data_IF_040327228603
#
_entry.id   IF_040327228603
#
_cell.length_a   1.000
_cell.length_b   1.000
_cell.length_c   1.000
_cell.angle_alpha   90.00
_cell.angle_beta   90.00
_cell.angle_gamma   90.00
#
_symmetry.space_group_name_H-M   'P 1'
#
loop_
_entity.id
_entity.type
_entity.pdbx_description
1 polymer ?
#
# COMPACT_ATOMS: atom_id res chain seq x y z
N UNK A 1 -25.89 -12.15 19.41
CA UNK A 1 -26.93 -12.84 19.36
C UNK A 1 -27.35 -13.62 18.15
N UNK A 2 -27.72 -12.49 17.23
CA UNK A 2 -28.55 -12.68 15.33
C UNK A 2 -27.30 -13.20 14.58
N UNK A 3 -25.88 -12.65 15.13
CA UNK A 3 -24.70 -13.25 14.05
C UNK A 3 -24.20 -14.56 14.12
N UNK A 4 -24.23 -14.99 15.50
CA UNK A 4 -23.41 -16.06 15.71
C UNK A 4 -24.87 -17.31 15.61
N UNK A 5 -26.31 -16.90 15.61
CA UNK A 5 -26.70 -17.60 15.04
C UNK A 5 -27.63 -17.71 13.64
N UNK A 6 -27.04 -17.06 13.29
CA UNK A 6 -27.36 -16.65 11.61
C UNK A 6 -26.11 -17.19 10.39
N UNK A 7 -24.90 -17.00 11.23
CA UNK A 7 -23.60 -16.73 10.38
C UNK A 7 -22.71 -17.97 11.68
N UNK A 8 -22.81 -19.04 11.88
CA UNK A 8 -21.85 -19.88 12.91
C UNK A 8 -20.63 -20.22 11.96
N UNK A 9 -20.17 -19.58 10.83
CA UNK A 9 -18.61 -19.46 10.30
C UNK A 9 -18.32 -17.98 10.70
N UNK A 10 -19.21 -17.36 10.92
CA UNK A 10 -18.67 -15.78 11.53
C UNK A 10 -18.29 -15.59 12.95
N UNK A 11 -16.60 -15.46 13.25
CA UNK A 11 -16.47 -15.37 14.61
C UNK A 11 -16.66 -13.89 14.85
N UNK A 12 -17.58 -12.70 14.95
CA UNK A 12 -17.68 -11.57 15.71
C UNK A 12 -16.87 -11.32 16.62
N UNK A 13 -15.49 -11.19 16.49
CA UNK A 13 -14.21 -10.06 17.41
C UNK A 13 -14.51 -8.60 18.02
N UNK A 14 -14.70 -8.58 18.88
CA UNK A 14 -14.93 -7.16 19.45
C UNK A 14 -12.98 -6.79 19.04
N UNK A 15 -12.78 -5.60 17.94
CA UNK A 15 -11.83 -5.20 18.44
C UNK A 15 -11.92 -3.89 19.40
N UNK A 16 -11.40 -3.38 19.81
CA UNK A 16 -11.21 -2.52 20.52
C UNK A 16 -10.92 -1.36 19.49
N UNK A 17 -11.15 -0.03 19.61
CA UNK A 17 -10.50 1.37 18.96
C UNK A 17 -9.53 1.22 19.02
N UNK A 18 -8.78 1.39 17.68
CA UNK A 18 -7.62 1.88 17.11
C UNK A 18 -6.47 0.20 17.55
N UNK A 19 -7.13 -0.79 17.50
CA UNK A 19 -6.79 -2.18 17.74
C UNK A 19 -7.18 -3.13 16.34
N UNK A 20 -7.66 -2.65 15.33
CA UNK A 20 -7.39 -2.81 13.86
C UNK A 20 -6.61 -3.63 13.44
N UNK A 21 -5.53 -2.75 13.44
CA UNK A 21 -4.19 -3.04 12.97
C UNK A 21 -3.70 -4.22 13.46
N UNK A 22 -4.05 -4.63 14.62
CA UNK A 22 -3.46 -5.69 15.42
C UNK A 22 -4.19 -7.19 15.41
N UNK A 23 -5.61 -6.67 15.30
CA UNK A 23 -7.00 -7.82 15.09
C UNK A 23 -7.30 -8.31 13.62
N UNK A 24 -7.04 -7.53 12.66
CA UNK A 24 -7.34 -7.87 11.34
C UNK A 24 -5.91 -8.73 11.08
N UNK A 25 -6.40 -9.93 10.40
CA UNK A 25 -5.35 -10.47 10.08
C UNK A 25 -5.39 -10.45 8.50
N UNK A 26 -5.46 -9.49 7.83
CA UNK A 26 -5.23 -9.07 6.59
C UNK A 26 -4.30 -7.43 6.37
N UNK A 27 -4.62 -7.08 8.06
CA UNK A 27 -3.64 -5.80 8.21
C UNK A 27 -2.49 -6.41 8.71
N UNK A 28 -2.16 -7.11 9.48
CA UNK A 28 -1.00 -7.77 9.93
C UNK A 28 -0.23 -8.48 8.95
N UNK A 29 0.03 -9.01 7.73
CA UNK A 29 0.96 -9.34 7.08
C UNK A 29 0.35 -8.75 6.00
N UNK A 30 -0.36 -9.27 4.83
CA UNK A 30 -0.71 -8.72 3.79
C UNK A 30 -0.61 -7.49 3.41
N UNK A 31 -1.41 -6.32 4.13
CA UNK A 31 -1.55 -4.73 3.87
C UNK A 31 0.16 -4.47 4.33
N UNK A 32 0.65 -4.97 5.24
CA UNK A 32 2.40 -4.21 5.48
C UNK A 32 2.62 -4.41 4.56
N UNK A 33 3.13 -5.88 3.78
CA UNK A 33 4.02 -5.83 2.72
C UNK A 33 3.20 -5.04 1.35
N UNK A 34 1.99 -5.04 1.19
CA UNK A 34 1.46 -4.30 0.05
C UNK A 34 1.80 -2.40 -0.02
N UNK A 35 1.73 -1.97 1.61
CA UNK A 35 2.00 -0.67 1.25
C UNK A 35 3.61 -0.24 1.57
N UNK A 36 4.19 -1.00 2.04
CA UNK A 36 5.52 -0.90 1.87
C UNK A 36 5.99 -1.29 0.31
N UNK A 37 5.59 -2.01 -0.36
CA UNK A 37 6.00 -2.00 -1.97
C UNK A 37 5.80 -0.85 -2.30
N UNK A 38 4.26 -0.51 -2.48
CA UNK A 38 3.93 0.66 -2.93
C UNK A 38 4.47 1.90 -2.31
N UNK A 39 5.12 2.38 -1.14
CA UNK A 39 5.87 2.91 -0.76
C UNK A 39 7.15 3.19 -1.32
N UNK A 40 7.75 2.15 -1.98
CA UNK A 40 9.11 2.02 -2.58
C UNK A 40 8.95 2.25 -4.11
N UNK A 41 7.97 1.77 -4.88
CA UNK A 41 7.64 2.09 -5.85
C UNK A 41 7.15 3.27 -6.13
N UNK A 42 6.64 3.94 -5.27
CA UNK A 42 6.60 5.36 -5.15
C UNK A 42 7.50 6.28 -4.90
N UNK A 43 8.11 6.13 -4.53
CA UNK A 43 9.65 6.42 -4.06
C UNK A 43 10.57 6.58 -5.42
N UNK A 44 10.48 5.63 -6.18
CA UNK A 44 11.05 5.04 -7.52
C UNK A 44 10.41 6.70 -8.37
N UNK A 45 9.30 6.64 -8.94
CA UNK A 45 8.73 7.75 -9.49
C UNK A 45 9.32 9.22 -9.05
N UNK A 46 9.18 9.47 -8.00
CA UNK A 46 9.85 10.40 -7.18
C UNK A 46 11.32 11.07 -7.40
N UNK A 47 11.82 9.76 -7.47
CA UNK A 47 13.44 9.63 -7.58
C UNK A 47 13.99 9.98 -9.09
N UNK A 48 12.84 9.74 -10.39
CA UNK A 48 13.04 9.27 -11.88
C UNK A 48 12.46 10.82 -11.66
N UNK A 49 11.74 11.39 -11.29
CA UNK A 49 10.93 12.98 -11.54
C UNK A 49 12.60 14.07 -11.09
N UNK A 50 12.72 13.93 -9.88
CA UNK A 50 13.84 14.37 -9.09
C UNK A 50 15.33 14.67 -10.29
N UNK A 51 15.70 13.14 -10.20
CA UNK A 51 17.00 12.97 -11.59
C UNK A 51 16.57 13.93 -12.61
N UNK A 52 15.10 13.53 -13.25
CA UNK A 52 14.84 14.27 -14.79
C UNK A 52 15.54 15.59 -14.46
N UNK A 53 14.62 16.71 -13.55
CA UNK A 53 14.53 18.14 -13.17
C UNK A 53 15.82 18.40 -12.83
N UNK A 54 16.74 17.79 -12.30
CA UNK A 54 18.28 18.06 -11.86
C UNK A 54 18.61 17.73 -13.26
N UNK A 55 18.81 17.09 -14.27
CA UNK A 55 19.28 16.67 -15.38
C UNK A 55 18.89 17.84 -16.52
N UNK A 56 17.88 18.54 -15.98
CA UNK A 56 17.62 19.76 -17.24
C UNK A 56 18.25 21.28 -16.69
N UNK A 57 18.72 21.10 -15.49
CA UNK A 57 19.75 22.10 -15.46
C UNK A 57 18.45 22.86 -14.16
N UNK A 58 17.47 22.05 -13.13
CA UNK A 58 16.87 22.96 -12.48
C UNK A 58 18.01 23.44 -10.92
N UNK A 59 17.84 23.96 -10.12
CA UNK A 59 18.66 24.06 -9.40
C UNK A 59 17.98 22.94 -7.88
N UNK A 60 18.61 22.44 -6.94
CA UNK A 60 18.16 21.85 -6.19
C UNK A 60 16.78 22.22 -5.27
N UNK A 61 16.63 23.75 -4.86
CA UNK A 61 15.96 24.01 -4.77
C UNK A 61 14.17 24.21 -5.12
N UNK A 62 14.35 23.84 -6.88
CA UNK A 62 13.84 24.07 -7.52
C UNK A 62 12.73 22.63 -8.05
N UNK A 63 13.93 21.74 -7.41
CA UNK A 63 12.64 20.22 -7.56
C UNK A 63 11.51 19.96 -7.04
N UNK A 64 10.64 19.94 -7.77
CA UNK A 64 9.30 19.78 -7.08
C UNK A 64 8.49 18.44 -7.88
N UNK A 65 8.04 17.42 -6.65
CA UNK A 65 7.38 16.15 -7.03
C UNK A 65 5.93 16.65 -7.75
N UNK A 66 5.67 16.04 -8.88
CA UNK A 66 4.30 16.11 -9.06
C UNK A 66 3.62 15.32 -8.48
N UNK A 67 2.64 15.85 -7.25
CA UNK A 67 1.66 15.16 -6.31
C UNK A 67 0.07 15.71 -6.98
N UNK A 68 -0.07 16.03 -8.64
CA UNK A 68 -1.17 16.51 -8.38
C UNK A 68 -2.11 15.06 -9.20
N UNK A 69 -3.49 14.87 -9.40
CA UNK A 69 -4.48 14.08 -8.97
C UNK A 69 -3.90 13.21 -10.77
N UNK A 70 -3.79 14.11 -11.46
CA UNK A 70 -3.44 13.19 -13.22
C UNK A 70 -2.53 12.51 -13.14
N UNK A 71 -1.20 13.12 -12.32
CA UNK A 71 0.26 12.37 -12.30
C UNK A 71 -0.10 11.12 -11.65
N UNK A 72 -0.84 10.97 -10.04
CA UNK A 72 -0.78 10.08 -9.11
C UNK A 72 -1.54 9.54 -9.74
N UNK A 73 -2.99 9.33 -10.55
CA UNK A 73 -3.51 8.85 -11.18
C UNK A 73 -3.12 7.03 -12.34
N UNK A 74 -2.04 8.17 -12.99
CA UNK A 74 -1.24 7.47 -14.00
C UNK A 74 -0.14 6.67 -13.70
N UNK A 75 0.28 6.82 -11.90
CA UNK A 75 1.23 6.26 -11.66
C UNK A 75 0.70 5.16 -10.67
N UNK A 76 -0.82 5.13 -10.26
CA UNK A 76 -1.19 4.55 -8.84
C UNK A 76 -1.15 2.86 -10.01
N UNK A 77 -1.89 2.35 -10.94
CA UNK A 77 -1.72 1.24 -11.52
C UNK A 77 -0.56 0.96 -11.21
N UNK A 78 0.76 1.06 -11.78
CA UNK A 78 1.84 0.34 -11.23
C UNK A 78 2.12 0.05 -10.19
N UNK A 79 1.85 1.21 -9.17
CA UNK A 79 2.14 0.51 -7.66
C UNK A 79 1.11 -0.53 -7.36
N UNK A 80 0.22 -0.66 -7.61
CA UNK A 80 -1.50 -1.52 -7.09
C UNK A 80 -0.51 -2.75 -7.84
N UNK A 81 -0.17 -2.96 -8.85
CA UNK A 81 0.11 -4.02 -9.64
C UNK A 81 1.47 -5.18 -9.04
N UNK A 82 2.49 -3.75 -8.63
CA UNK A 82 3.56 -4.39 -8.01
C UNK A 82 3.36 -4.71 -7.00
N UNK A 83 2.33 -3.85 -6.03
CA UNK A 83 2.33 -4.43 -4.76
C UNK A 83 1.30 -5.89 -4.43
N UNK A 84 0.30 -5.97 -5.47
CA UNK A 84 -0.17 -7.11 -5.79
C UNK A 84 0.92 -8.39 -6.07
N UNK A 85 1.67 -8.14 -7.36
CA UNK A 85 2.51 -9.38 -7.52
C UNK A 85 3.26 -9.45 -6.36
N UNK A 86 3.44 -8.43 -5.47
CA UNK A 86 4.53 -9.11 -3.91
C UNK A 86 3.66 -9.44 -2.94
N UNK A 87 2.31 -9.67 -2.99
CA UNK A 87 1.42 -10.35 -2.25
C UNK A 87 1.10 -11.32 -2.06
N UNK A 88 0.96 -11.75 -3.74
CA UNK A 88 0.21 -12.75 -4.72
C UNK A 88 1.32 -13.30 -4.57
N UNK A 89 1.94 -14.22 -3.22
CA UNK A 89 2.80 -15.32 -3.22
C UNK A 89 2.17 -16.51 -2.14
N UNK A 90 2.39 -17.61 -2.70
CA UNK A 90 1.75 -18.34 -1.51
C UNK A 90 2.59 -18.30 -0.17
N UNK A 91 3.75 -18.02 -0.52
CA UNK A 91 4.52 -17.89 1.60
C UNK A 91 3.89 -16.44 1.83
N UNK A 92 3.26 -15.65 1.29
CA UNK A 92 3.15 -14.55 1.94
C UNK A 92 1.42 -14.91 2.45
N UNK A 93 0.71 -15.66 1.85
CA UNK A 93 -0.52 -16.50 1.97
C UNK A 93 -0.38 -17.30 3.19
N UNK A 94 0.03 -18.07 3.40
CA UNK A 94 0.58 -19.54 4.24
C UNK A 94 0.71 -18.41 5.20
N UNK A 95 1.37 -17.60 6.09
CA UNK A 95 2.35 -17.49 6.94
C UNK A 95 1.13 -17.00 8.10
N UNK A 96 -0.19 -17.10 8.15
CA UNK A 96 -1.60 -16.40 8.56
C UNK A 96 -2.42 -17.19 9.33
#
# INVERSE_FOLDING_TARGET
DHLASNYPNFLPAFVPAGCTGYSQPCDLLPQRILKHIVRQVALEDAIVDARQQIASGAAPEAVKLDTGIKALRNRSPRWLLKGFNGINKPEVAAKV
#
